data_IF_106446687257
#
_entry.id   IF_106446687257
#
_cell.length_a   1.000
_cell.length_b   1.000
_cell.length_c   1.000
_cell.angle_alpha   90.00
_cell.angle_beta   90.00
_cell.angle_gamma   90.00
#
_symmetry.space_group_name_H-M   'P 1'
#
loop_
_entity.id
_entity.type
_entity.pdbx_description
1 polymer ?
#
# COMPACT_ATOMS: atom_id res chain seq x y z
N UNK A 1 21.43 -3.92 0.63
CA UNK A 1 20.22 -3.40 0.29
C UNK A 1 19.80 -4.10 -0.53
N UNK A 2 18.71 -4.64 -1.08
CA UNK A 2 18.15 -5.28 -1.94
C UNK A 2 17.79 -4.73 -3.23
N UNK A 3 18.64 -5.01 -3.78
CA UNK A 3 18.66 -4.86 -5.22
C UNK A 3 16.96 -4.27 -6.34
N UNK A 4 17.34 -3.03 -6.16
CA UNK A 4 15.96 -2.57 -6.96
C UNK A 4 16.02 -3.71 -8.11
N UNK A 5 14.89 -4.83 -8.38
CA UNK A 5 14.83 -5.65 -9.63
C UNK A 5 14.79 -4.81 -10.91
N UNK A 6 15.33 -5.54 -12.03
CA UNK A 6 15.17 -4.91 -13.10
C UNK A 6 13.71 -4.49 -13.44
N UNK A 7 13.45 -3.47 -14.05
CA UNK A 7 12.01 -2.89 -14.61
C UNK A 7 11.38 -3.36 -15.27
N UNK A 8 12.26 -4.50 -16.48
CA UNK A 8 11.49 -4.99 -17.33
C UNK A 8 11.04 -6.20 -17.67
N UNK A 9 11.29 -6.91 -16.91
CA UNK A 9 11.00 -8.26 -16.83
C UNK A 9 9.32 -8.72 -15.64
N UNK A 10 9.61 -7.62 -14.54
CA UNK A 10 8.69 -7.52 -13.70
C UNK A 10 7.11 -7.38 -14.28
N UNK A 11 7.57 -6.24 -15.16
CA UNK A 11 6.04 -5.04 -15.49
C UNK A 11 5.22 -6.08 -16.36
N UNK A 12 5.62 -6.60 -17.58
CA UNK A 12 4.73 -6.89 -18.32
C UNK A 12 4.35 -8.41 -17.92
N UNK A 13 4.68 -8.86 -17.22
CA UNK A 13 3.79 -10.86 -16.65
C UNK A 13 2.80 -10.32 -15.61
N UNK A 14 3.15 -9.34 -14.62
CA UNK A 14 2.08 -9.01 -13.86
C UNK A 14 0.93 -8.27 -14.24
N UNK A 15 1.41 -6.96 -15.25
CA UNK A 15 0.12 -6.40 -15.82
C UNK A 15 -0.93 -7.16 -16.26
N UNK A 16 -0.29 -8.03 -16.84
CA UNK A 16 -1.53 -8.79 -18.14
C UNK A 16 -2.69 -9.83 -16.86
N UNK A 17 -2.68 -9.93 -15.20
CA UNK A 17 -2.95 -10.81 -14.81
C UNK A 17 -3.81 -10.00 -13.15
N UNK A 18 -3.61 -8.52 -13.21
CA UNK A 18 -4.60 -7.66 -11.88
C UNK A 18 -5.22 -8.46 -11.48
N UNK A 19 -6.35 -8.78 -12.01
CA UNK A 19 -7.90 -9.55 -11.53
C UNK A 19 -7.34 -10.35 -10.45
N UNK A 20 -6.28 -11.86 -10.58
CA UNK A 20 -5.67 -12.31 -9.82
C UNK A 20 -4.57 -12.17 -8.53
N UNK A 21 -4.24 -10.75 -8.91
CA UNK A 21 -3.25 -9.65 -7.91
C UNK A 21 -4.40 -9.31 -6.37
N UNK A 22 -5.29 -8.99 -7.43
CA UNK A 22 -6.83 -8.40 -6.42
C UNK A 22 -7.33 -9.55 -5.70
N UNK A 23 -7.34 -10.68 -6.45
CA UNK A 23 -7.99 -11.81 -5.52
C UNK A 23 -7.39 -12.91 -4.88
N UNK A 24 -5.62 -12.55 -4.83
CA UNK A 24 -4.93 -13.13 -3.96
C UNK A 24 -4.87 -12.25 -2.62
N UNK A 25 -4.74 -10.94 -2.66
CA UNK A 25 -5.17 -9.95 -1.55
C UNK A 25 -6.25 -10.15 -0.63
N UNK A 26 -7.27 -10.74 -1.10
CA UNK A 26 -8.43 -11.34 -0.96
C UNK A 26 -8.40 -12.53 -0.21
N UNK A 27 -7.44 -13.33 -0.74
CA UNK A 27 -7.35 -14.72 -0.16
C UNK A 27 -6.91 -14.72 1.00
N UNK A 28 -5.95 -13.21 1.10
CA UNK A 28 -5.51 -13.55 2.09
C UNK A 28 -6.37 -12.74 3.56
N UNK A 29 -6.71 -11.60 3.04
CA UNK A 29 -7.59 -11.31 4.27
C UNK A 29 -8.76 -11.78 5.03
N UNK A 30 -8.51 -12.98 3.82
CA UNK A 30 -9.80 -13.83 4.15
C UNK A 30 -9.26 -15.60 5.04
N UNK A 31 -8.20 -15.38 4.47
CA UNK A 31 -7.82 -16.16 5.73
C UNK A 31 -8.05 -17.02 7.40
N UNK A 32 -8.52 -17.35 7.56
CA UNK A 32 -9.46 -17.68 9.26
C UNK A 32 -7.98 -17.91 9.64
N UNK A 33 -7.80 -16.84 10.38
CA UNK A 33 -6.62 -16.91 11.40
C UNK A 33 -7.38 -17.04 12.76
N UNK A 34 -6.82 -17.76 14.06
CA UNK A 34 -7.71 -17.92 15.19
C UNK A 34 -7.23 -16.37 15.78
N UNK A 35 -8.44 -15.83 16.03
CA UNK A 35 -7.76 -14.37 17.04
C UNK A 35 -8.92 -14.40 17.96
N UNK A 36 -8.45 -14.42 19.17
CA UNK A 36 -9.39 -14.65 20.40
C UNK A 36 -10.21 -13.43 20.97
N UNK A 37 -9.91 -12.06 20.54
CA UNK A 37 -10.21 -10.91 21.35
C UNK A 37 -8.84 -10.22 21.47
N UNK A 38 -9.67 -8.84 20.51
CA UNK A 38 -8.58 -7.27 20.90
C UNK A 38 -9.85 -6.41 19.23
N UNK A 39 -10.40 -5.88 19.91
CA UNK A 39 -11.15 -4.50 19.40
C UNK A 39 -9.67 -3.65 19.54
N UNK A 40 -10.06 -2.91 18.92
CA UNK A 40 -9.17 -1.29 18.63
C UNK A 40 -7.40 -1.56 18.91
N UNK A 41 -6.72 -2.84 18.50
CA UNK A 41 -5.38 -2.91 18.58
C UNK A 41 -5.11 -2.58 17.40
N UNK A 42 -5.79 -3.00 16.04
CA UNK A 42 -4.94 -2.74 14.82
C UNK A 42 -5.73 -1.55 14.21
N UNK A 43 -6.40 -0.63 15.10
CA UNK A 43 -6.37 0.80 14.00
C UNK A 43 -5.09 1.38 14.78
N UNK A 44 -5.33 1.29 16.14
CA UNK A 44 -3.93 2.09 16.55
C UNK A 44 -2.49 1.49 16.29
N UNK A 45 -2.45 0.10 15.89
CA UNK A 45 -1.11 -0.57 15.16
C UNK A 45 -0.56 -0.06 13.97
N UNK A 46 -2.41 0.31 13.28
CA UNK A 46 -1.86 1.29 12.20
C UNK A 46 -1.46 2.63 12.06
N UNK A 47 -2.07 3.78 13.09
CA UNK A 47 -1.67 4.71 12.87
C UNK A 47 -0.37 5.34 13.69
N UNK A 48 -0.52 4.89 14.68
CA UNK A 48 1.11 4.46 15.09
C UNK A 48 2.28 3.79 14.10
N UNK A 49 1.85 3.15 13.45
CA UNK A 49 2.43 3.05 12.24
C UNK A 49 3.04 3.91 11.45
N UNK A 50 1.58 4.63 10.67
CA UNK A 50 2.12 5.77 10.27
C UNK A 50 2.32 7.11 10.33
N UNK A 51 1.94 6.98 11.87
CA UNK A 51 2.95 8.15 12.66
C UNK A 51 4.37 8.57 13.03
N UNK A 52 4.90 7.09 12.99
CA UNK A 52 6.34 6.66 12.99
C UNK A 52 7.12 6.48 11.70
N UNK A 53 6.48 6.55 10.75
CA UNK A 53 7.01 7.05 9.34
C UNK A 53 6.90 8.66 9.03
N UNK A 54 5.79 9.14 9.67
CA UNK A 54 5.70 10.88 9.75
C UNK A 54 7.21 11.28 9.88
N UNK A 55 7.26 11.11 11.57
CA UNK A 55 8.17 11.45 12.42
C UNK A 55 9.66 10.68 11.88
N UNK A 56 9.90 9.75 11.25
CA UNK A 56 11.40 10.00 10.23
C UNK A 56 11.46 10.36 9.39
N UNK A 57 10.67 11.31 8.84
CA UNK A 57 11.09 12.20 7.73
C UNK A 57 11.31 13.65 8.18
N UNK A 58 12.68 14.29 6.93
CA UNK A 58 13.00 15.32 8.33
C UNK A 58 11.75 16.44 8.05
N UNK A 59 11.63 17.42 8.80
CA UNK A 59 10.35 18.77 9.38
C UNK A 59 10.03 19.37 8.15
N UNK A 60 11.42 20.24 7.44
CA UNK A 60 11.30 20.50 6.44
C UNK A 60 10.53 20.21 5.17
N UNK A 61 10.50 18.83 4.86
CA UNK A 61 10.14 18.09 3.56
C UNK A 61 8.61 17.66 4.32
N UNK A 62 8.29 17.32 5.65
CA UNK A 62 7.07 17.17 6.21
C UNK A 62 6.41 18.45 6.01
N UNK A 63 6.79 19.78 6.05
CA UNK A 63 6.18 21.24 6.12
C UNK A 63 5.94 21.34 4.57
N UNK A 64 6.97 21.19 3.60
CA UNK A 64 7.06 21.67 2.31
C UNK A 64 5.82 20.96 1.48
N UNK A 65 5.40 19.35 2.00
CA UNK A 65 4.45 18.73 1.11
C UNK A 65 3.35 19.05 2.43
N UNK A 66 2.98 19.24 3.16
CA UNK A 66 1.82 19.02 3.90
C UNK A 66 1.43 17.47 4.16
N UNK A 67 2.91 16.72 5.10
CA UNK A 67 2.34 15.44 5.22
C UNK A 67 1.19 15.47 6.46
N UNK A 68 1.68 15.98 7.42
CA UNK A 68 0.60 16.44 8.40
C UNK A 68 -1.10 16.40 8.36
N UNK A 69 -0.90 17.09 7.37
CA UNK A 69 -2.50 17.20 7.00
C UNK A 69 -2.79 16.09 6.41
N UNK A 70 -1.82 14.84 5.38
CA UNK A 70 -2.27 14.08 5.00
C UNK A 70 -2.55 12.63 6.31
N UNK A 71 -1.49 12.86 7.50
CA UNK A 71 -1.66 11.79 8.61
C UNK A 71 -3.26 12.19 9.03
N UNK A 72 -3.40 13.31 9.09
CA UNK A 72 -4.83 13.89 9.60
C UNK A 72 -6.20 12.91 8.90
N UNK A 73 -5.82 13.20 7.71
CA UNK A 73 -6.92 12.05 6.63
C UNK A 73 -6.78 10.74 7.41
N UNK A 74 -5.75 10.57 7.32
CA UNK A 74 -5.26 8.68 8.39
C UNK A 74 -6.24 8.44 9.66
N UNK A 75 -6.00 9.20 10.14
CA UNK A 75 -6.56 9.14 11.21
C UNK A 75 -7.93 9.23 11.36
N UNK A 76 -8.62 10.07 10.87
CA UNK A 76 -9.70 10.42 10.59
C UNK A 76 -10.69 8.83 9.90
N UNK A 77 -9.85 8.39 9.16
CA UNK A 77 -10.58 7.25 8.17
C UNK A 77 -9.84 5.94 8.71
N UNK A 78 -9.16 5.97 9.61
CA UNK A 78 -8.87 4.41 10.59
C UNK A 78 -9.67 3.74 10.69
N UNK A 79 -10.60 4.54 11.18
CA UNK A 79 -12.21 3.93 12.01
C UNK A 79 -13.07 3.39 11.49
N UNK A 80 -13.03 2.70 10.44
CA UNK A 80 -13.94 2.40 9.37
C UNK A 80 -13.46 1.52 8.94
N UNK A 81 -11.98 1.11 9.06
CA UNK A 81 -11.34 -0.40 8.52
C UNK A 81 -11.57 -1.52 9.59
N UNK A 82 -11.74 -2.21 9.15
CA UNK A 82 -11.79 -3.81 9.49
C UNK A 82 -10.52 -4.59 9.86
N UNK A 83 -10.50 -5.36 11.42
CA UNK A 83 -9.51 -5.97 11.48
C UNK A 83 -9.20 -7.06 10.30
N UNK A 84 -7.82 -7.23 9.26
CA UNK A 84 -7.95 -8.72 8.53
C UNK A 84 -6.44 -9.16 8.55
N UNK A 85 -6.34 -9.98 8.67
CA UNK A 85 -4.75 -10.70 7.77
C UNK A 85 -4.00 -10.25 6.99
N UNK A 86 -3.21 -9.43 6.99
CA UNK A 86 -2.22 -8.88 5.94
C UNK A 86 -0.77 -9.45 5.64
N UNK A 87 -0.33 -9.92 4.45
CA UNK A 87 1.33 -10.20 4.01
C UNK A 87 1.88 -8.81 4.78
N UNK A 88 2.02 -7.75 4.42
CA UNK A 88 2.19 -6.23 5.28
C UNK A 88 3.65 -5.64 4.10
N UNK A 89 4.13 -7.02 3.24
CA UNK A 89 5.23 -6.41 2.21
C UNK A 89 4.79 -7.15 0.84
N UNK A 90 3.13 -6.81 0.31
CA UNK A 90 2.85 -7.13 -0.90
C UNK A 90 3.13 -6.49 -2.13
N UNK A 91 4.63 -6.64 -2.29
CA UNK A 91 4.71 -6.01 -3.80
C UNK A 91 4.66 -6.54 -4.81
N UNK A 92 4.89 -5.69 -6.39
CA UNK A 92 5.30 -6.56 -7.40
C UNK A 92 6.34 -7.60 -7.68
N UNK A 93 7.79 -7.66 -7.04
CA UNK A 93 8.47 -8.75 -6.71
C UNK A 93 8.48 -9.46 -6.07
N UNK A 94 7.77 -9.42 -5.09
CA UNK A 94 7.16 -10.79 -4.03
C UNK A 94 6.15 -11.97 -4.97
N UNK A 95 5.50 -11.14 -5.69
CA UNK A 95 4.87 -11.66 -6.49
C UNK A 95 5.24 -12.77 -7.77
N UNK A 96 5.00 -14.16 -7.88
CA UNK A 96 5.59 -15.18 -8.87
C UNK A 96 4.77 -15.63 -9.53
N UNK A 97 4.65 -15.51 -10.45
CA UNK A 97 3.67 -16.85 -11.61
C UNK A 97 4.01 -17.98 -11.39
N UNK A 98 3.74 -18.97 -10.98
CA UNK A 98 3.96 -20.53 -11.96
C UNK A 98 3.88 -21.11 -12.95
N UNK A 99 4.02 -22.04 -13.04
CA UNK A 99 4.30 -23.09 -14.34
C UNK A 99 2.56 -22.61 -14.61
N UNK A 100 1.82 -23.24 -13.93
CA UNK A 100 0.20 -23.72 -13.90
C UNK A 100 -0.32 -22.33 -14.21
N UNK A 101 0.16 -21.05 -13.96
CA UNK A 101 -0.41 -19.82 -13.47
C UNK A 101 -1.55 -19.21 -12.65
N UNK A 102 -0.79 -20.19 -11.54
CA UNK A 102 -1.06 -19.95 -10.20
C UNK A 102 -0.18 -18.96 -10.08
N UNK A 103 -0.46 -18.06 -8.13
CA UNK A 103 0.51 -17.10 -7.87
C UNK A 103 1.46 -17.76 -7.03
N UNK A 104 2.59 -17.69 -6.51
CA UNK A 104 2.95 -17.13 -5.09
C UNK A 104 3.53 -16.30 -4.54
N UNK A 105 3.33 -16.41 -3.47
CA UNK A 105 4.01 -14.34 -2.98
C UNK A 105 5.49 -14.77 -2.07
N UNK A 106 6.19 -14.55 -2.16
CA UNK A 106 7.55 -14.80 -0.97
C UNK A 106 7.36 -13.20 -0.01
N UNK A 107 8.37 -13.73 1.06
CA UNK A 107 9.03 -12.42 2.00
C UNK A 107 7.77 -12.03 3.01
N UNK A 108 7.39 -13.34 3.68
CA UNK A 108 6.56 -12.77 4.32
C UNK A 108 6.62 -12.40 6.07
N UNK A 109 7.92 -11.85 6.48
CA UNK A 109 8.43 -11.39 7.27
C UNK A 109 7.31 -10.27 8.09
N UNK A 110 6.73 -9.34 7.46
CA UNK A 110 6.38 -8.33 7.73
C UNK A 110 4.30 -8.82 8.09
N UNK A 111 4.49 -10.16 8.35
CA UNK A 111 2.84 -10.35 7.77
C UNK A 111 2.79 -9.89 9.38
N UNK A 112 1.24 -9.47 9.64
CA UNK A 112 0.33 -9.38 10.47
C UNK A 112 -1.45 -10.36 10.38
N UNK A 113 -0.99 -10.80 11.75
CA UNK A 113 -2.23 -11.65 11.68
C UNK A 113 -3.73 -10.74 12.05
N UNK A 114 -3.63 -9.76 12.74
CA UNK A 114 -4.30 -8.43 12.96
C UNK A 114 -3.74 -7.06 12.00
N UNK A 115 -4.19 -7.13 11.28
CA UNK A 115 -3.71 -6.00 10.14
C UNK A 115 -4.72 -5.13 9.72
N UNK A 116 -5.29 -4.09 9.04
CA UNK A 116 -6.11 -3.59 8.55
C UNK A 116 -6.62 -4.21 7.22
N UNK A 117 -7.65 -4.46 7.17
CA UNK A 117 -7.96 -4.35 5.41
C UNK A 117 -7.58 -3.37 4.55
N UNK A 118 -7.29 -3.77 3.18
CA UNK A 118 -7.37 -3.04 2.13
C UNK A 118 -5.41 -3.01 2.30
N UNK A 119 -5.48 -3.14 3.19
CA UNK A 119 -3.41 -2.53 3.61
C UNK A 119 -2.62 -3.20 2.25
N UNK A 120 -2.37 -4.65 1.82
CA UNK A 120 -1.51 -5.26 0.79
C UNK A 120 -1.95 -4.74 -0.38
N UNK A 121 -3.59 -4.26 -1.24
CA UNK A 121 -3.65 -3.89 -2.23
C UNK A 121 -3.25 -2.26 -2.25
N UNK A 122 -3.45 -1.66 -0.96
CA UNK A 122 -2.76 -0.02 -1.20
C UNK A 122 -1.43 -0.19 -1.32
N UNK A 123 -0.98 -1.17 -0.72
CA UNK A 123 0.47 -1.25 -0.54
C UNK A 123 1.45 -1.12 -2.07
N UNK A 124 0.32 -2.53 -2.98
CA UNK A 124 0.92 -2.81 -4.12
C UNK A 124 0.84 -1.81 -5.33
N UNK A 125 -0.75 -0.94 -5.18
CA UNK A 125 -0.85 0.23 -5.88
C UNK A 125 0.27 0.94 -5.66
N UNK A 126 0.52 1.42 -4.84
CA UNK A 126 1.82 2.28 -4.17
C UNK A 126 3.14 1.94 -5.03
N UNK A 127 3.44 0.83 -4.99
CA UNK A 127 4.55 0.37 -4.96
C UNK A 127 4.23 0.38 -7.03
N UNK A 128 3.27 0.25 -7.64
CA UNK A 128 3.01 0.54 -8.62
C UNK A 128 3.38 1.30 -9.81
N UNK A 129 2.64 2.98 -8.55
CA UNK A 129 2.73 3.94 -8.93
C UNK A 129 4.01 4.76 -8.85
N UNK A 130 4.81 4.85 -7.72
CA UNK A 130 5.93 5.40 -7.42
C UNK A 130 6.86 4.60 -8.16
N UNK A 131 7.30 2.87 -7.57
CA UNK A 131 8.41 2.32 -7.68
C UNK A 131 8.49 2.09 -9.13
N UNK A 132 7.98 1.26 -9.56
CA UNK A 132 7.13 1.05 -11.34
C UNK A 132 6.87 1.85 -11.83
N UNK A 133 7.07 3.06 -11.52
CA UNK A 133 6.77 4.78 -12.34
C UNK A 133 5.48 4.44 -13.43
N UNK A 134 4.12 3.78 -12.72
CA UNK A 134 3.47 3.62 -13.46
C UNK A 134 1.98 3.86 -13.09
N UNK A 135 1.52 5.40 -13.14
CA UNK A 135 0.62 5.71 -12.53
C UNK A 135 -0.85 5.23 -13.51
N UNK A 136 -1.08 5.15 -14.85
CA UNK A 136 -1.89 4.45 -15.45
C UNK A 136 -2.73 3.44 -15.19
N UNK A 137 -1.20 2.18 -14.64
CA UNK A 137 -1.34 1.47 -14.17
C UNK A 137 -2.38 1.10 -12.40
N UNK A 138 -1.67 1.78 -12.08
CA UNK A 138 -2.16 1.99 -11.02
C UNK A 138 -3.79 2.50 -11.01
N UNK A 139 -4.14 3.60 -11.86
CA UNK A 139 -5.47 3.93 -11.96
C UNK A 139 -6.27 3.09 -12.71
N UNK A 140 -5.83 1.99 -13.47
CA UNK A 140 -6.72 0.79 -13.77
C UNK A 140 -6.84 0.03 -12.42
N UNK A 141 -5.81 -0.28 -11.86
CA UNK A 141 -6.33 -1.10 -10.89
C UNK A 141 -7.31 -0.63 -9.47
N UNK A 142 -7.12 0.43 -9.80
CA UNK A 142 -8.39 1.23 -8.49
C UNK A 142 -9.98 1.32 -8.99
N UNK A 143 -9.72 1.30 -10.57
CA UNK A 143 -11.26 1.39 -11.70
C UNK A 143 -11.45 -0.16 -10.84
N UNK A 144 -10.77 -1.30 -11.46
CA UNK A 144 -11.12 -2.42 -11.20
C UNK A 144 -11.63 -2.87 -9.85
N UNK A 145 -10.75 -2.34 -9.01
CA UNK A 145 -11.39 -2.70 -7.53
C UNK A 145 -13.22 -1.65 -7.25
N UNK A 146 -12.97 -0.58 -7.87
CA UNK A 146 -14.03 0.35 -7.67
C UNK A 146 -15.52 -0.84 -8.05
N UNK A 147 -15.74 -0.99 -9.36
CA UNK A 147 -16.46 -1.84 -10.74
C UNK A 147 -16.31 -3.01 -9.30
N UNK A 148 -15.64 -3.36 -9.39
CA UNK A 148 -15.89 -4.91 -8.44
C UNK A 148 -16.43 -4.51 -6.57
N UNK A 149 -16.81 -3.34 -6.31
CA UNK A 149 -17.78 -3.07 -5.32
C UNK A 149 -16.49 -3.02 -4.22
N UNK A 150 -15.74 -2.52 -3.79
CA UNK A 150 -14.63 -2.13 -2.70
C UNK A 150 -14.80 -0.80 -2.89
N UNK A 151 -15.29 -0.85 -1.25
CA UNK A 151 -15.27 0.79 -0.21
C UNK A 151 -13.52 1.06 -0.63
N UNK A 152 -14.20 1.86 -1.87
CA UNK A 152 -12.72 3.12 -2.49
C UNK A 152 -12.43 4.41 -1.09
N UNK A 153 -13.40 4.63 -0.22
CA UNK A 153 -13.40 5.62 0.87
C UNK A 153 -11.86 5.02 1.98
N UNK A 154 -12.34 4.02 1.93
CA UNK A 154 -11.46 2.76 3.02
C UNK A 154 -9.66 2.54 2.10
N UNK A 155 -10.04 2.49 0.80
CA UNK A 155 -8.90 2.25 0.61
C UNK A 155 -7.97 3.25 0.51
N UNK A 156 -8.65 5.01 0.39
CA UNK A 156 -8.12 5.95 0.31
C UNK A 156 -6.81 6.36 1.29
N UNK A 157 -7.61 5.68 2.69
CA UNK A 157 -7.12 6.10 3.90
C UNK A 157 -5.91 4.86 4.04
N UNK A 158 -5.77 4.03 3.40
CA UNK A 158 -4.48 2.91 2.80
C UNK A 158 -3.50 3.95 2.13
N UNK A 159 -4.34 4.08 1.19
CA UNK A 159 -3.04 4.87 -0.23
C UNK A 159 -2.17 6.35 0.99
N UNK A 160 -3.19 6.75 1.63
CA UNK A 160 -2.59 8.12 2.65
C UNK A 160 -1.72 7.76 3.24
N UNK A 161 -2.04 6.96 4.44
CA UNK A 161 -0.90 6.58 5.14
C UNK A 161 0.36 5.71 4.20
N UNK A 162 0.09 5.15 2.95
CA UNK A 162 1.02 4.58 2.26
C UNK A 162 1.98 5.81 1.04
N UNK A 163 1.55 7.07 1.27
CA UNK A 163 1.77 8.34 0.87
C UNK A 163 2.56 8.82 1.83
N UNK A 164 2.66 8.49 3.15
CA UNK A 164 3.72 9.13 4.22
C UNK A 164 4.74 8.07 4.50
N UNK A 165 4.30 6.39 4.44
CA UNK A 165 5.92 5.72 4.10
C UNK A 165 6.66 5.96 2.40
N UNK A 166 5.70 6.86 1.62
CA UNK A 166 6.55 6.84 -0.05
C UNK A 166 7.59 8.16 0.66
N UNK A 167 7.14 9.08 0.92
CA UNK A 167 7.90 9.99 1.37
C UNK A 167 9.15 9.65 2.58
N UNK A 168 8.96 8.54 3.19
CA UNK A 168 10.21 8.09 4.22
C UNK A 168 10.99 6.93 3.57
N UNK A 169 10.49 6.23 2.21
CA UNK A 169 11.34 5.91 1.68
C UNK A 169 12.31 6.47 0.89
N UNK A 170 12.13 7.88 0.66
CA UNK A 170 12.81 8.70 -0.46
C UNK A 170 13.53 9.56 0.74
N UNK A 171 13.43 9.74 1.63
CA UNK A 171 14.17 10.50 2.67
C UNK A 171 15.47 9.55 3.09
N UNK A 172 15.24 7.94 3.16
CA UNK A 172 16.32 7.17 3.56
C UNK A 172 17.31 7.00 1.70
N UNK A 173 17.01 7.13 1.57
CA UNK A 173 17.86 7.14 -0.33
C UNK A 173 18.77 7.90 -0.06
N UNK A 174 20.04 7.34 -0.71
CA UNK A 174 21.34 8.08 -0.98
C UNK A 174 21.12 9.35 -1.45
N UNK A 175 20.65 9.49 -2.41
CA UNK A 175 19.98 11.07 -3.22
C UNK A 175 18.45 10.74 -3.24
N UNK A 176 18.28 11.97 -2.11
CA UNK A 176 16.84 11.72 -2.00
C UNK A 176 15.77 12.13 -3.27
N UNK A 177 14.90 11.69 -3.81
CA UNK A 177 13.93 12.23 -5.03
C UNK A 177 12.43 12.39 -4.47
N UNK A 178 11.80 13.17 -3.94
CA UNK A 178 10.73 12.85 -3.76
C UNK A 178 9.60 13.25 -5.08
N UNK A 179 9.80 13.62 -6.12
CA UNK A 179 9.20 13.78 -7.22
C UNK A 179 7.73 13.18 -7.15
N UNK A 180 8.02 11.66 -7.46
CA UNK A 180 6.74 10.68 -7.76
C UNK A 180 6.25 10.43 -6.21
N UNK A 181 6.64 10.45 -4.91
CA UNK A 181 5.90 10.86 -3.61
C UNK A 181 5.04 12.09 -3.68
N UNK A 182 5.71 13.08 -4.45
CA UNK A 182 4.50 14.53 -4.36
C UNK A 182 3.37 14.03 -5.37
N UNK A 183 4.10 13.51 -6.91
CA UNK A 183 2.85 12.59 -7.95
C UNK A 183 1.67 11.57 -6.72
N UNK A 184 2.10 11.04 -6.39
CA UNK A 184 1.06 9.81 -5.44
C UNK A 184 0.22 10.72 -5.17
N UNK A 185 1.08 11.67 -3.60
CA UNK A 185 0.05 12.41 -3.29
C UNK A 185 -0.75 13.42 -3.89
N UNK A 186 -0.62 14.07 -4.94
CA UNK A 186 -1.36 14.48 -5.45
C UNK A 186 -2.38 13.86 -6.42
N UNK A 187 -2.59 12.78 -6.80
CA UNK A 187 -3.07 12.03 -7.21
C UNK A 187 -3.96 11.03 -6.22
N UNK A 188 -3.63 11.13 -5.66
CA UNK A 188 -4.50 11.00 -4.13
C UNK A 188 -5.98 11.86 -3.41
N UNK A 189 -4.79 12.75 -3.71
CA UNK A 189 -5.67 14.04 -3.40
C UNK A 189 -6.85 14.43 -4.70
N UNK A 190 -6.81 14.23 -6.24
CA UNK A 190 -7.76 14.11 -6.87
C UNK A 190 -9.01 13.32 -6.90
N UNK A 191 -8.84 11.59 -5.99
CA UNK A 191 -10.02 11.07 -5.44
C UNK A 191 -10.92 11.43 -4.85
N UNK A 192 -10.57 12.88 -3.98
CA UNK A 192 -11.38 13.33 -3.29
C UNK A 192 -12.49 13.90 -3.94
N UNK A 193 -13.33 13.97 -4.87
CA UNK A 193 -14.93 14.34 -4.97
C UNK A 193 -15.59 13.19 -5.14
#
# INVERSE_FOLDING_TARGET
>A
MAKTPAKSKISKLFISNIPKVIAFSQLIQNLKTKNPNQKGIHHEIFLNKAKSWLDGIPNDIQAKYDLEKLYKKVAKGVSDLKAKPRHGDFAPWHLIKLKDGQLALIDGEHALKNGVELYDIGYFIQRVFSVLKNPKLAQDILNLLAHQGFDIKKLRCILAARTIGGFLDESLAHTPDYSFADQFRKWIGTLDV
#
